data_IF_172682968404
#
_entry.id   IF_172682968404
#
_cell.length_a   1.000
_cell.length_b   1.000
_cell.length_c   1.000
_cell.angle_alpha   90.00
_cell.angle_beta   90.00
_cell.angle_gamma   90.00
#
_symmetry.space_group_name_H-M   'P 1'
#
loop_
_entity.id
_entity.type
_entity.pdbx_description
1 polymer ?
#
# COMPACT_ATOMS: atom_id res chain seq x y z
N UNK A 1 -22.57 -24.32 18.98
CA UNK A 1 -23.65 -23.93 18.48
C UNK A 1 -24.49 -24.91 17.15
N UNK A 2 -25.98 -25.03 17.24
CA UNK A 2 -26.45 -25.74 16.34
C UNK A 2 -27.35 -24.97 15.52
N UNK A 3 -27.05 -24.89 14.21
CA UNK A 3 -27.67 -24.25 12.85
C UNK A 3 -28.79 -25.19 12.47
N UNK A 4 -29.96 -24.76 11.77
CA UNK A 4 -30.59 -25.42 10.68
C UNK A 4 -31.38 -24.79 9.87
N UNK A 5 -31.16 -25.16 8.57
CA UNK A 5 -31.83 -24.15 7.96
C UNK A 5 -33.53 -24.10 8.06
N UNK A 6 -34.58 -23.66 8.20
CA UNK A 6 -35.63 -23.83 7.90
C UNK A 6 -36.18 -22.62 7.43
N UNK A 7 -37.10 -23.10 6.06
CA UNK A 7 -38.07 -22.21 4.83
C UNK A 7 -37.00 -20.98 4.09
N UNK A 8 -35.39 -21.61 3.89
CA UNK A 8 -34.55 -21.06 3.54
C UNK A 8 -33.98 -19.89 4.02
N UNK A 9 -34.06 -19.62 5.35
CA UNK A 9 -33.17 -18.93 6.60
C UNK A 9 -32.34 -20.00 7.55
N UNK A 10 -31.11 -20.17 7.89
CA UNK A 10 -30.70 -20.20 8.66
C UNK A 10 -31.32 -19.80 10.34
N UNK A 11 -31.25 -20.84 10.96
CA UNK A 11 -32.02 -20.33 12.12
C UNK A 11 -31.20 -21.03 13.43
N UNK A 12 -30.56 -20.41 14.07
CA UNK A 12 -29.61 -20.96 15.32
C UNK A 12 -30.99 -21.71 16.16
N UNK A 13 -30.82 -23.25 16.45
CA UNK A 13 -31.36 -24.14 17.44
C UNK A 13 -30.97 -24.45 18.71
N UNK A 14 -29.58 -24.44 19.24
CA UNK A 14 -29.44 -24.36 20.47
C UNK A 14 -27.67 -23.51 20.49
N UNK A 15 -27.41 -23.07 21.71
CA UNK A 15 -26.42 -22.30 21.84
C UNK A 15 -25.89 -22.80 23.55
N UNK A 16 -24.69 -23.32 23.75
CA UNK A 16 -24.11 -24.12 24.58
C UNK A 16 -23.39 -22.68 25.73
N UNK A 17 -23.54 -22.41 26.09
CA UNK A 17 -22.71 -21.16 26.98
C UNK A 17 -22.08 -21.64 27.99
N UNK A 18 -22.09 -23.05 28.60
CA UNK A 18 -21.18 -23.61 29.26
C UNK A 18 -19.73 -23.36 28.76
N UNK A 19 -18.76 -22.80 29.62
CA UNK A 19 -17.31 -22.68 29.57
C UNK A 19 -16.77 -23.49 30.89
N UNK A 20 -15.41 -24.24 30.28
CA UNK A 20 -14.40 -24.54 31.40
C UNK A 20 -13.74 -23.67 32.00
N UNK A 21 -14.10 -22.27 31.60
CA UNK A 21 -12.98 -20.81 32.27
C UNK A 21 -13.76 -19.68 32.60
N UNK A 22 -13.45 -19.03 33.20
CA UNK A 22 -13.97 -17.74 33.26
C UNK A 22 -13.90 -16.93 32.43
N UNK A 23 -14.76 -16.17 31.88
CA UNK A 23 -14.96 -15.15 30.85
C UNK A 23 -14.02 -13.86 31.20
N UNK A 24 -13.60 -13.64 30.70
CA UNK A 24 -12.53 -12.16 30.67
C UNK A 24 -12.90 -11.29 29.46
N UNK A 25 -13.97 -10.77 29.13
CA UNK A 25 -14.10 -9.28 27.94
C UNK A 25 -13.43 -7.99 28.23
N UNK A 26 -12.71 -7.91 29.35
CA UNK A 26 -11.33 -6.77 29.30
C UNK A 26 -9.96 -7.72 28.18
N UNK A 27 -10.02 -9.12 28.18
CA UNK A 27 -8.91 -9.39 27.28
C UNK A 27 -9.66 -9.49 25.86
N UNK A 28 -10.89 -9.48 25.46
CA UNK A 28 -11.30 -9.07 24.33
C UNK A 28 -10.75 -8.54 22.73
N UNK A 29 -9.87 -7.55 23.13
CA UNK A 29 -8.95 -6.31 22.69
C UNK A 29 -7.96 -6.80 22.31
N UNK A 30 -7.61 -8.13 22.89
CA UNK A 30 -6.25 -8.78 22.24
C UNK A 30 -6.82 -10.02 20.80
N UNK A 31 -7.91 -10.34 20.55
CA UNK A 31 -8.88 -10.78 19.51
C UNK A 31 -8.96 -9.72 18.53
N UNK A 32 -8.17 -10.30 17.50
CA UNK A 32 -8.54 -9.63 16.01
C UNK A 32 -9.87 -9.46 15.92
N UNK A 33 -10.40 -10.06 15.97
CA UNK A 33 -11.89 -10.30 15.75
C UNK A 33 -13.04 -8.88 16.60
N UNK A 34 -12.17 -8.68 18.02
CA UNK A 34 -12.91 -7.90 18.68
C UNK A 34 -12.21 -6.33 18.69
N UNK A 35 -11.20 -6.18 18.06
CA UNK A 35 -10.27 -4.62 17.81
C UNK A 35 -10.90 -4.09 16.77
N UNK A 36 -11.44 -2.79 16.78
CA UNK A 36 -11.83 -2.02 15.92
C UNK A 36 -11.46 -0.63 16.38
N UNK A 37 -10.73 0.11 15.35
CA UNK A 37 -10.37 1.12 15.22
C UNK A 37 -12.18 2.09 14.24
N UNK A 38 -13.07 2.98 15.06
CA UNK A 38 -14.27 2.83 14.45
C UNK A 38 -13.93 4.37 13.56
N UNK A 39 -15.03 5.00 13.47
CA UNK A 39 -14.93 5.99 12.35
C UNK A 39 -14.80 7.34 12.92
N UNK A 40 -15.26 7.53 14.43
CA UNK A 40 -15.04 9.15 14.61
C UNK A 40 -13.26 8.75 15.67
N UNK A 41 -12.72 7.79 15.95
CA UNK A 41 -11.09 7.97 15.87
C UNK A 41 -10.91 7.68 14.66
N UNK A 42 -11.02 6.83 13.46
CA UNK A 42 -9.88 7.49 12.35
C UNK A 42 -10.13 8.70 11.95
N UNK A 43 -11.33 9.75 11.85
CA UNK A 43 -11.21 11.30 12.09
C UNK A 43 -10.08 11.65 12.86
N UNK A 44 -10.40 12.00 14.02
CA UNK A 44 -9.40 11.96 14.98
C UNK A 44 -7.68 11.43 14.77
N UNK A 45 -7.38 10.51 14.07
CA UNK A 45 -5.80 10.17 13.80
C UNK A 45 -5.82 11.11 12.27
N UNK A 46 -6.64 10.92 11.21
CA UNK A 46 -6.34 11.65 9.88
C UNK A 46 -5.61 13.30 10.19
N UNK A 47 -6.82 13.59 11.46
CA UNK A 47 -6.36 15.15 11.85
C UNK A 47 -5.09 15.39 12.46
N UNK A 48 -4.61 14.32 13.37
CA UNK A 48 -3.73 14.68 14.07
C UNK A 48 -2.52 14.11 13.30
N UNK A 49 -2.50 13.01 12.22
CA UNK A 49 -1.43 13.11 10.93
C UNK A 49 -1.52 14.20 10.62
N UNK A 50 -2.23 15.06 9.91
CA UNK A 50 -2.15 15.93 8.90
C UNK A 50 -1.43 17.25 9.88
N UNK A 51 -1.77 16.86 11.13
CA UNK A 51 -1.30 18.03 12.03
C UNK A 51 0.68 17.67 12.94
N UNK A 52 0.62 16.49 12.56
CA UNK A 52 2.38 15.96 12.45
C UNK A 52 2.58 15.73 13.90
N UNK A 53 1.46 15.36 14.29
CA UNK A 53 1.42 14.33 15.94
C UNK A 53 1.40 13.04 15.59
N UNK A 54 2.73 12.45 16.37
CA UNK A 54 3.37 11.40 16.51
C UNK A 54 2.02 10.25 17.07
N UNK A 55 1.93 9.20 16.31
CA UNK A 55 1.07 7.73 16.56
C UNK A 55 1.08 7.61 18.14
N UNK A 56 2.15 7.52 18.60
CA UNK A 56 2.18 7.40 20.02
C UNK A 56 1.57 8.49 21.17
N UNK A 57 1.56 9.68 20.80
CA UNK A 57 0.58 10.81 21.46
C UNK A 57 -0.44 10.86 20.85
N UNK A 58 -1.22 10.48 19.67
CA UNK A 58 -2.29 10.28 19.55
C UNK A 58 -2.97 9.37 20.06
N UNK A 59 -2.29 7.87 20.26
CA UNK A 59 -3.02 6.61 20.91
C UNK A 59 -3.18 6.96 22.34
N UNK A 60 -1.44 7.53 23.02
CA UNK A 60 -2.30 8.14 24.68
C UNK A 60 -3.16 8.82 24.76
N UNK A 61 -3.54 9.66 23.80
CA UNK A 61 -4.87 10.96 23.99
C UNK A 61 -5.93 9.75 23.71
N UNK A 62 -6.37 8.67 23.42
CA UNK A 62 -7.62 7.94 23.19
C UNK A 62 -7.65 6.91 24.96
N UNK A 63 -6.14 6.60 25.42
CA UNK A 63 -5.89 5.87 26.56
C UNK A 63 -6.41 6.75 27.82
N UNK A 64 -6.06 8.03 27.48
CA UNK A 64 -6.54 8.79 28.79
C UNK A 64 -7.58 9.32 28.53
N UNK A 65 -8.62 9.31 27.26
CA UNK A 65 -9.64 10.21 27.49
C UNK A 65 -10.80 8.75 27.71
N UNK A 66 -10.32 7.25 27.62
CA UNK A 66 -10.66 6.10 28.00
C UNK A 66 -10.99 5.82 29.16
N UNK A 67 -9.69 6.92 29.91
CA UNK A 67 -9.39 6.46 31.52
C UNK A 67 -8.96 5.14 31.71
N UNK A 68 -7.97 4.49 30.55
CA UNK A 68 -6.74 3.67 30.77
C UNK A 68 -6.68 2.93 29.27
N UNK A 69 -6.13 1.87 29.22
CA UNK A 69 -5.59 1.18 28.47
C UNK A 69 -6.34 -0.42 28.25
N UNK A 70 -7.16 -0.49 28.98
CA UNK A 70 -8.41 -1.58 29.60
C UNK A 70 -9.79 -1.27 28.65
N UNK A 71 -9.47 0.07 28.68
CA UNK A 71 -10.79 0.58 28.01
C UNK A 71 -10.71 1.35 26.58
N UNK A 72 -9.43 0.44 25.83
CA UNK A 72 -9.35 0.95 24.71
C UNK A 72 -9.83 -0.64 23.75
N UNK A 73 -10.30 -0.68 22.85
CA UNK A 73 -10.47 -1.82 21.81
C UNK A 73 -9.69 -1.92 20.89
N UNK A 74 -8.74 -1.29 20.43
CA UNK A 74 -7.70 -1.71 19.92
C UNK A 74 -6.31 -1.12 20.38
N UNK A 75 -5.22 -1.43 19.99
CA UNK A 75 -3.90 -0.91 20.02
C UNK A 75 -3.30 -0.10 19.19
N UNK A 76 -1.97 0.32 19.67
CA UNK A 76 -1.61 1.84 18.51
C UNK A 76 -1.19 1.29 17.19
N UNK A 77 -0.79 -0.54 17.26
CA UNK A 77 -0.49 -1.06 15.99
C UNK A 77 -1.62 -0.77 15.13
N UNK A 78 -3.09 -0.93 15.51
CA UNK A 78 -4.15 -0.40 14.67
C UNK A 78 -4.49 0.21 13.90
N UNK A 79 -3.78 2.11 14.85
CA UNK A 79 -4.00 3.11 14.82
C UNK A 79 -2.86 3.39 13.65
N UNK A 80 -1.95 2.88 13.65
CA UNK A 80 -0.24 2.59 12.88
C UNK A 80 -0.73 2.08 11.45
N UNK A 81 -1.38 0.96 11.39
CA UNK A 81 -1.62 0.15 10.10
C UNK A 81 -2.78 0.99 9.33
N UNK A 82 -3.93 1.83 10.40
CA UNK A 82 -5.04 2.61 9.30
C UNK A 82 -4.17 3.81 8.53
N UNK A 83 -3.80 4.69 9.60
CA UNK A 83 -2.95 5.77 8.97
C UNK A 83 -2.00 5.33 7.68
N UNK A 84 -0.80 4.33 8.02
CA UNK A 84 -0.83 3.61 6.56
C UNK A 84 -0.75 3.73 5.47
N UNK A 85 -1.91 2.83 5.81
CA UNK A 85 -2.51 2.55 4.71
C UNK A 85 -3.68 3.66 3.77
N UNK A 86 -3.93 5.13 5.17
CA UNK A 86 -4.55 5.85 4.27
C UNK A 86 -3.39 7.01 3.36
N UNK A 87 -2.14 7.11 3.87
CA UNK A 87 -1.24 7.38 3.40
C UNK A 87 -0.97 6.31 1.46
N UNK A 88 -0.84 5.36 2.27
CA UNK A 88 -0.51 4.89 1.03
C UNK A 88 -1.81 4.64 -0.15
N UNK A 89 -2.87 4.89 0.39
CA UNK A 89 -4.26 4.98 -0.53
C UNK A 89 -3.84 6.71 -1.18
N UNK A 90 -3.40 7.42 -0.68
CA UNK A 90 -3.37 8.97 -0.96
C UNK A 90 -2.11 9.19 -2.23
N UNK A 91 -1.21 8.62 -1.10
CA UNK A 91 0.28 8.84 -2.23
C UNK A 91 0.22 7.67 -3.45
N UNK A 92 -0.64 6.50 -3.13
CA UNK A 92 -1.20 5.94 -4.58
C UNK A 92 -2.11 6.51 -5.48
N UNK A 93 -3.28 7.42 -5.22
CA UNK A 93 -3.34 8.50 -5.79
C UNK A 93 -2.69 9.84 -6.19
N UNK A 94 -1.86 9.91 -5.23
CA UNK A 94 -0.95 11.73 -5.48
C UNK A 94 0.44 11.07 -5.97
N UNK A 95 1.24 10.32 -5.61
CA UNK A 95 2.20 9.44 -6.03
C UNK A 95 2.80 9.51 -7.28
N UNK A 96 1.84 8.29 -8.55
CA UNK A 96 2.18 9.01 -9.66
C UNK A 96 1.63 10.58 -10.61
N UNK A 97 0.44 10.74 -9.12
CA UNK A 97 -0.18 12.52 -9.48
C UNK A 97 0.84 13.85 -9.70
N UNK A 98 2.08 13.83 -8.68
CA UNK A 98 2.75 14.27 -7.92
C UNK A 98 4.11 14.37 -9.41
N UNK A 99 4.61 12.98 -9.41
CA UNK A 99 5.58 12.50 -10.27
C UNK A 99 4.69 12.81 -11.86
N UNK A 100 3.72 13.67 -12.47
CA UNK A 100 3.10 13.33 -13.43
C UNK A 100 3.40 15.16 -13.80
N UNK A 101 2.44 15.37 -12.25
CA UNK A 101 3.13 16.96 -12.53
C UNK A 101 4.07 17.81 -12.43
N UNK A 102 5.03 17.60 -11.84
CA UNK A 102 6.07 17.55 -11.47
C UNK A 102 6.97 16.98 -12.78
N UNK A 103 7.01 16.48 -13.86
CA UNK A 103 7.41 16.30 -14.96
C UNK A 103 6.72 17.40 -15.41
N UNK A 104 5.10 17.49 -15.85
CA UNK A 104 4.71 18.55 -16.61
C UNK A 104 5.19 19.87 -16.37
N UNK A 105 5.43 20.30 -15.22
CA UNK A 105 6.06 21.40 -14.33
C UNK A 105 7.32 21.91 -15.42
N UNK A 106 8.25 20.44 -15.03
CA UNK A 106 9.43 20.70 -15.24
C UNK A 106 9.74 20.38 -17.00
N UNK A 107 8.69 20.74 -17.71
CA UNK A 107 8.97 20.31 -19.73
C UNK A 107 9.52 19.12 -19.73
N UNK A 108 9.40 18.31 -18.64
CA UNK A 108 10.49 17.24 -19.02
C UNK A 108 9.12 16.10 -19.83
N UNK A 109 9.50 15.47 -21.39
CA UNK A 109 8.66 14.73 -22.27
C UNK A 109 8.95 13.51 -21.43
N UNK A 110 10.36 12.93 -21.22
CA UNK A 110 10.36 11.90 -20.86
C UNK A 110 11.42 11.88 -19.85
N UNK A 111 11.54 10.54 -18.98
CA UNK A 111 12.21 10.50 -17.80
C UNK A 111 12.81 8.80 -18.40
N UNK A 112 14.15 8.65 -17.56
CA UNK A 112 14.93 7.54 -17.65
C UNK A 112 15.64 7.18 -16.06
N UNK A 113 14.96 5.81 -15.66
CA UNK A 113 15.95 5.83 -14.45
C UNK A 113 16.61 4.55 -13.90
N UNK A 114 17.38 4.34 -13.52
CA UNK A 114 18.22 2.95 -13.28
C UNK A 114 18.92 2.95 -11.76
N UNK A 115 18.90 1.82 -11.01
CA UNK A 115 19.72 1.85 -9.90
C UNK A 115 21.38 1.71 -10.07
N UNK A 116 22.26 1.80 -8.89
CA UNK A 116 23.46 1.02 -9.59
C UNK A 116 23.67 -0.41 -9.20
N UNK A 117 22.20 -1.11 -8.75
CA UNK A 117 22.64 -2.50 -8.81
C UNK A 117 22.00 -2.69 -10.42
N UNK A 118 20.96 -1.83 -10.99
CA UNK A 118 20.72 -1.95 -12.40
C UNK A 118 21.55 -1.85 -13.59
N UNK A 119 22.31 -0.78 -12.99
CA UNK A 119 23.78 -0.48 -13.95
C UNK A 119 24.87 -1.39 -13.42
N UNK A 120 24.95 -2.09 -12.54
CA UNK A 120 25.75 -3.32 -12.27
C UNK A 120 25.64 -4.46 -13.37
N UNK A 121 24.10 -4.78 -12.97
CA UNK A 121 24.08 -6.06 -13.67
C UNK A 121 23.57 -5.90 -15.63
N UNK A 122 23.71 -4.32 -16.10
CA UNK A 122 23.85 -3.97 -17.00
C UNK A 122 25.10 -4.31 -18.02
N UNK A 123 25.92 -4.37 -17.16
CA UNK A 123 27.80 -4.64 -17.26
C UNK A 123 27.94 -6.09 -17.12
N UNK A 124 26.94 -6.82 -16.32
CA UNK A 124 27.30 -8.58 -16.39
C UNK A 124 26.27 -9.10 -17.84
N UNK A 125 25.31 -8.61 -17.45
CA UNK A 125 23.80 -9.47 -18.49
C UNK A 125 23.06 -8.54 -19.52
N UNK A 126 23.84 -7.63 -20.37
CA UNK A 126 23.07 -6.36 -20.83
C UNK A 126 23.56 -6.96 -22.38
N UNK A 127 23.46 -8.37 -22.96
CA UNK A 127 23.89 -8.81 -24.12
C UNK A 127 22.60 -8.94 -24.79
N UNK A 128 21.27 -9.27 -23.88
CA UNK A 128 20.18 -9.41 -24.27
C UNK A 128 19.55 -8.76 -23.64
N UNK A 129 18.78 -7.55 -24.24
CA UNK A 129 17.71 -6.81 -23.62
C UNK A 129 16.45 -6.62 -23.97
N UNK A 130 15.34 -7.09 -23.72
CA UNK A 130 13.89 -6.93 -23.81
C UNK A 130 13.48 -5.56 -23.46
N UNK A 131 12.51 -5.01 -24.51
CA UNK A 131 11.96 -3.53 -23.83
C UNK A 131 10.63 -3.57 -24.25
N UNK A 132 9.56 -3.49 -23.27
CA UNK A 132 8.55 -3.24 -23.59
C UNK A 132 7.58 -2.46 -22.71
N UNK A 133 6.76 -1.68 -24.01
CA UNK A 133 6.02 -0.44 -23.36
C UNK A 133 4.39 -0.72 -23.41
N UNK A 134 3.99 -2.25 -23.95
CA UNK A 134 2.50 -2.72 -24.21
C UNK A 134 2.01 -2.82 -22.34
N UNK A 135 2.60 -3.43 -22.03
CA UNK A 135 2.46 -3.53 -20.34
C UNK A 135 1.58 -2.65 -19.51
N UNK A 136 2.05 -1.35 -19.47
CA UNK A 136 1.63 -0.26 -18.52
C UNK A 136 1.47 1.25 -19.04
N UNK A 137 0.14 1.63 -19.25
CA UNK A 137 -0.15 2.87 -19.45
C UNK A 137 -0.81 3.19 -18.58
N UNK A 138 0.14 4.30 -17.85
CA UNK A 138 -0.66 4.92 -16.65
C UNK A 138 -1.90 5.66 -17.00
N UNK A 139 -2.51 5.90 -15.99
CA UNK A 139 -3.94 6.89 -15.81
C UNK A 139 -3.77 8.04 -16.34
N UNK A 140 -2.67 8.58 -17.06
CA UNK A 140 -2.34 10.05 -17.56
C UNK A 140 -2.08 9.43 -18.78
N UNK A 141 -1.60 8.37 -19.40
CA UNK A 141 -1.74 8.34 -20.86
C UNK A 141 -0.30 7.93 -20.70
N UNK A 142 0.52 7.90 -20.14
CA UNK A 142 2.00 7.81 -20.30
C UNK A 142 2.67 6.24 -20.44
N UNK A 143 3.26 5.97 -21.76
CA UNK A 143 3.92 4.40 -21.78
C UNK A 143 5.10 4.57 -20.67
N UNK A 144 5.09 3.05 -20.12
CA UNK A 144 6.21 2.56 -19.25
C UNK A 144 6.92 1.57 -20.23
N UNK A 145 8.74 2.09 -20.21
CA UNK A 145 8.91 1.43 -20.82
C UNK A 145 9.96 0.71 -19.80
N UNK A 146 10.34 -0.80 -20.17
CA UNK A 146 10.70 -1.46 -18.94
C UNK A 146 11.82 -1.71 -19.82
N UNK A 147 13.28 -1.75 -19.11
CA UNK A 147 14.39 -2.65 -20.06
C UNK A 147 14.65 -3.95 -18.84
N UNK A 148 14.76 -4.94 -19.34
CA UNK A 148 14.92 -6.28 -19.25
C UNK A 148 15.49 -7.28 -19.80
N UNK A 149 16.70 -7.68 -18.87
CA UNK A 149 17.78 -8.59 -19.29
C UNK A 149 17.47 -10.41 -18.37
N UNK A 150 18.31 -10.28 -18.68
CA UNK A 150 18.22 -12.09 -18.45
C UNK A 150 19.69 -12.63 -17.69
N UNK A 151 19.51 -13.33 -16.25
CA UNK A 151 20.79 -13.43 -15.38
C UNK A 151 21.23 -14.83 -15.88
N UNK A 152 22.37 -15.48 -15.77
CA UNK A 152 23.02 -16.96 -16.21
C UNK A 152 22.00 -17.69 -15.61
N UNK A 153 20.98 -17.73 -14.95
CA UNK A 153 20.16 -19.07 -14.33
C UNK A 153 18.83 -18.83 -14.85
N UNK A 154 18.75 -17.55 -16.28
CA UNK A 154 17.39 -17.50 -16.96
C UNK A 154 16.32 -16.83 -16.22
N UNK A 155 16.50 -15.70 -15.13
CA UNK A 155 15.63 -14.80 -14.56
C UNK A 155 15.69 -13.68 -15.38
N UNK A 156 14.72 -13.04 -15.29
CA UNK A 156 14.74 -11.65 -15.67
C UNK A 156 14.96 -10.81 -14.52
N UNK A 157 15.98 -9.69 -15.12
CA UNK A 157 16.23 -8.21 -14.43
C UNK A 157 16.20 -7.24 -14.56
N UNK A 158 15.65 -6.65 -14.13
CA UNK A 158 14.86 -5.32 -14.30
C UNK A 158 16.76 -4.49 -14.84
N UNK A 159 17.02 -4.03 -15.52
CA UNK A 159 17.79 -3.02 -16.11
C UNK A 159 18.23 -1.65 -15.92
N UNK A 160 16.45 -1.22 -15.79
CA UNK A 160 16.49 0.61 -16.08
C UNK A 160 14.85 0.57 -16.30
N UNK A 161 14.20 2.15 -16.48
CA UNK A 161 12.62 1.87 -16.64
C UNK A 161 12.79 3.54 -17.20
N UNK A 162 12.19 3.58 -18.43
CA UNK A 162 11.64 5.09 -18.69
C UNK A 162 9.92 5.14 -18.71
N UNK A 163 9.78 6.30 -18.66
CA UNK A 163 8.18 6.90 -18.63
C UNK A 163 8.21 8.21 -19.71
N UNK A 164 7.58 7.39 -20.66
CA UNK A 164 7.63 8.78 -21.96
C UNK A 164 6.23 9.44 -22.30
N UNK A 165 6.02 10.42 -22.55
CA UNK A 165 5.14 11.40 -23.16
C UNK A 165 3.90 10.31 -23.89
N UNK A 166 4.92 9.44 -24.97
CA UNK A 166 4.26 8.82 -25.84
C UNK A 166 5.03 8.10 -26.82
N UNK A 167 4.19 7.01 -27.39
CA UNK A 167 4.52 6.01 -28.16
C UNK A 167 5.05 6.48 -29.91
N UNK A 168 6.26 7.84 -29.47
CA UNK A 168 6.72 8.02 -31.06
C UNK A 168 8.58 8.03 -31.38
N UNK A 169 8.39 7.63 -32.60
CA UNK A 169 9.81 7.80 -32.73
C UNK A 169 11.07 8.79 -32.24
N UNK A 170 10.76 10.10 -31.84
CA UNK A 170 11.80 10.51 -31.17
C UNK A 170 11.98 10.45 -29.63
N UNK A 171 10.59 10.02 -29.10
CA UNK A 171 10.60 9.46 -27.16
C UNK A 171 11.28 7.94 -27.64
N UNK A 172 11.49 7.38 -28.05
CA UNK A 172 12.31 6.34 -28.75
C UNK A 172 13.57 6.42 -28.83
N UNK A 173 13.81 7.47 -29.84
CA UNK A 173 15.21 7.95 -30.20
C UNK A 173 15.84 8.56 -28.79
N UNK A 174 15.56 9.44 -28.06
CA UNK A 174 15.49 9.84 -26.71
C UNK A 174 16.20 8.89 -25.92
N UNK A 175 15.18 8.05 -25.62
CA UNK A 175 15.15 7.02 -24.39
C UNK A 175 16.40 6.09 -25.19
N UNK A 176 16.49 5.35 -26.31
CA UNK A 176 17.62 4.69 -26.37
C UNK A 176 19.09 4.93 -26.67
N UNK A 177 19.19 6.58 -26.56
CA UNK A 177 20.45 7.59 -26.63
C UNK A 177 20.58 7.81 -24.61
N UNK A 178 19.85 7.31 -24.03
CA UNK A 178 20.22 7.86 -22.28
C UNK A 178 20.88 6.53 -21.62
#
# INVERSE_FOLDING_TARGET
>A
MNVMLKDGKLCVTSIFNTHNHVFSPRKSKFFRCSREVNESIRRVLDTNDQAGIQMNKSFHAFVTEAGGFENVPFGEKDCRNYIDKARYLLVGKCGAQMLFEFFRRMQYKNVFWTDARSRSACNYFGDVVTFDTTYLTNKYGMPFAAFVGVNHYGQSIILGAGLISSEDTESFIWLFKT
#
